data_IF_395334381857
#
_entry.id   IF_395334381857
#
_cell.length_a   1.000
_cell.length_b   1.000
_cell.length_c   1.000
_cell.angle_alpha   90.00
_cell.angle_beta   90.00
_cell.angle_gamma   90.00
#
_symmetry.space_group_name_H-M   'P 1'
#
loop_
_entity.id
_entity.type
_entity.pdbx_description
1 polymer ?
#
# COMPACT_ATOMS: atom_id res chain seq x y z
N UNK A 1 -25.18 -58.46 -16.15
CA UNK A 1 -26.44 -58.65 -16.72
C UNK A 1 -26.85 -60.42 -15.99
N UNK A 2 -28.14 -59.97 -15.41
CA UNK A 2 -28.50 -61.48 -14.45
C UNK A 2 -29.35 -62.67 -15.32
N UNK A 3 -29.93 -61.98 -16.56
CA UNK A 3 -31.04 -62.94 -17.08
C UNK A 3 -30.45 -62.57 -18.71
N UNK A 4 -30.72 -64.02 -19.27
CA UNK A 4 -30.42 -64.05 -20.96
C UNK A 4 -31.44 -63.39 -21.54
N UNK A 5 -31.28 -62.19 -22.58
CA UNK A 5 -32.47 -61.86 -23.50
C UNK A 5 -33.24 -62.70 -24.67
N UNK A 6 -34.31 -62.27 -24.50
CA UNK A 6 -35.59 -63.74 -24.82
C UNK A 6 -34.92 -63.89 -26.35
N UNK A 7 -34.42 -63.04 -27.02
CA UNK A 7 -34.56 -63.31 -28.36
C UNK A 7 -32.86 -63.04 -28.37
N UNK A 8 -31.64 -63.71 -28.59
CA UNK A 8 -30.19 -62.87 -28.90
C UNK A 8 -30.01 -63.27 -30.19
N UNK A 9 -29.32 -62.73 -30.73
CA UNK A 9 -28.28 -62.49 -32.19
C UNK A 9 -27.13 -63.98 -32.06
N UNK A 10 -27.10 -64.20 -32.98
CA UNK A 10 -26.46 -65.14 -33.24
C UNK A 10 -24.73 -64.31 -32.83
N UNK A 11 -24.06 -64.71 -32.02
CA UNK A 11 -22.07 -64.32 -31.61
C UNK A 11 -22.82 -62.84 -30.69
N UNK A 12 -23.78 -62.90 -30.12
CA UNK A 12 -24.30 -61.84 -28.91
C UNK A 12 -22.97 -62.23 -27.33
N UNK A 13 -22.66 -61.59 -27.33
CA UNK A 13 -21.53 -61.63 -25.94
C UNK A 13 -22.25 -61.17 -24.69
N UNK A 14 -22.46 -61.56 -23.79
CA UNK A 14 -22.60 -60.59 -22.29
C UNK A 14 -21.51 -61.36 -21.32
N UNK A 15 -21.25 -60.12 -20.57
CA UNK A 15 -20.80 -60.55 -19.12
C UNK A 15 -21.83 -60.60 -17.92
N UNK A 16 -22.12 -62.20 -17.42
CA UNK A 16 -22.89 -62.54 -16.29
C UNK A 16 -22.26 -61.69 -15.51
N UNK A 17 -23.49 -61.37 -14.48
CA UNK A 17 -23.22 -60.66 -13.47
C UNK A 17 -23.97 -61.59 -12.27
N UNK A 18 -23.12 -61.14 -11.02
CA UNK A 18 -23.22 -62.55 -9.29
C UNK A 18 -24.27 -63.20 -9.28
N UNK A 19 -25.40 -62.78 -9.61
CA UNK A 19 -26.73 -64.08 -9.76
C UNK A 19 -27.47 -63.92 -10.63
N UNK A 20 -26.77 -64.95 -11.91
CA UNK A 20 -27.60 -65.24 -12.52
C UNK A 20 -28.53 -66.26 -13.03
N UNK A 21 -29.70 -65.69 -13.51
CA UNK A 21 -31.13 -66.93 -13.35
C UNK A 21 -31.01 -67.23 -15.03
N UNK A 22 -32.32 -68.01 -15.19
CA UNK A 22 -32.44 -68.93 -16.51
C UNK A 22 -31.44 -69.80 -16.70
N UNK A 23 -31.42 -69.09 -18.31
CA UNK A 23 -30.60 -70.08 -18.53
C UNK A 23 -28.84 -69.65 -18.15
N UNK A 24 -29.09 -68.93 -17.74
CA UNK A 24 -27.25 -68.56 -17.18
C UNK A 24 -27.20 -68.91 -15.75
N UNK A 25 -28.21 -69.34 -15.12
CA UNK A 25 -27.76 -69.75 -13.56
C UNK A 25 -26.64 -70.49 -13.29
N UNK A 26 -25.62 -70.49 -12.39
CA UNK A 26 -24.70 -71.14 -12.34
C UNK A 26 -23.53 -70.87 -12.95
N UNK A 27 -23.35 -69.95 -13.53
CA UNK A 27 -22.33 -69.22 -14.32
C UNK A 27 -21.85 -67.66 -14.45
N UNK A 28 -21.98 -67.37 -12.72
CA UNK A 28 -21.32 -66.16 -12.56
C UNK A 28 -20.06 -66.03 -13.31
N UNK A 29 -19.75 -64.66 -13.37
CA UNK A 29 -18.61 -64.06 -13.73
C UNK A 29 -18.16 -64.21 -15.36
N UNK A 30 -19.02 -65.56 -15.70
CA UNK A 30 -18.53 -66.08 -16.97
C UNK A 30 -19.06 -65.22 -17.97
N UNK A 31 -18.29 -65.25 -19.38
CA UNK A 31 -19.02 -64.42 -20.57
C UNK A 31 -19.82 -65.57 -21.31
N UNK A 32 -21.33 -65.36 -21.31
CA UNK A 32 -22.23 -66.29 -22.10
C UNK A 32 -21.64 -65.45 -23.68
N UNK A 33 -22.10 -66.81 -24.64
CA UNK A 33 -21.75 -66.22 -25.81
C UNK A 33 -22.73 -66.79 -26.39
N UNK A 34 -24.05 -66.56 -27.17
CA UNK A 34 -24.73 -67.28 -28.06
C UNK A 34 -24.22 -67.61 -29.53
N UNK A 35 -24.07 -69.11 -29.68
CA UNK A 35 -23.98 -69.80 -31.15
C UNK A 35 -24.82 -69.87 -31.79
N UNK A 36 -26.05 -69.71 -31.71
CA UNK A 36 -27.37 -69.43 -32.79
C UNK A 36 -28.54 -70.79 -31.91
N UNK A 37 -27.69 -71.48 -31.43
CA UNK A 37 -28.55 -72.66 -30.61
C UNK A 37 -28.63 -72.91 -29.30
N UNK A 38 -27.12 -72.47 -28.37
CA UNK A 38 -27.22 -72.47 -27.31
C UNK A 38 -26.26 -71.60 -26.45
N UNK A 39 -26.15 -71.46 -25.73
CA UNK A 39 -25.17 -70.19 -24.48
C UNK A 39 -24.02 -71.30 -24.38
N UNK A 40 -22.91 -70.33 -24.58
CA UNK A 40 -21.78 -71.07 -24.22
C UNK A 40 -21.23 -70.05 -23.47
N UNK A 41 -20.44 -70.82 -22.59
CA UNK A 41 -20.21 -70.10 -20.92
C UNK A 41 -18.07 -69.59 -21.27
N UNK A 42 -17.82 -68.63 -21.33
CA UNK A 42 -16.27 -68.63 -21.45
C UNK A 42 -15.78 -67.94 -19.85
N UNK A 43 -14.82 -68.61 -18.96
CA UNK A 43 -14.49 -67.94 -18.26
C UNK A 43 -13.55 -67.14 -18.26
N UNK A 44 -13.47 -65.70 -17.91
CA UNK A 44 -12.27 -64.54 -18.63
C UNK A 44 -11.18 -65.02 -17.91
N UNK A 45 -10.16 -64.48 -18.38
CA UNK A 45 -8.46 -64.65 -17.80
C UNK A 45 -8.01 -63.44 -17.96
N UNK A 46 -7.46 -63.41 -16.44
CA UNK A 46 -6.79 -61.64 -15.77
C UNK A 46 -6.16 -61.43 -17.61
N UNK A 47 -6.36 -59.63 -17.61
CA UNK A 47 -6.13 -59.18 -18.93
C UNK A 47 -6.55 -58.95 -19.77
N UNK A 48 -7.64 -60.10 -20.26
CA UNK A 48 -8.77 -60.02 -21.06
C UNK A 48 -9.77 -58.66 -20.98
N UNK A 49 -9.84 -57.91 -22.13
CA UNK A 49 -10.42 -56.70 -22.07
C UNK A 49 -12.25 -56.96 -23.15
N UNK A 50 -12.56 -56.10 -22.41
CA UNK A 50 -14.05 -55.77 -23.21
C UNK A 50 -14.66 -54.33 -23.34
N UNK A 51 -14.98 -54.33 -24.41
CA UNK A 51 -15.89 -52.91 -24.82
C UNK A 51 -17.52 -53.13 -24.94
N UNK A 52 -17.73 -52.46 -23.58
CA UNK A 52 -19.19 -52.79 -23.80
C UNK A 52 -20.40 -51.41 -24.33
N UNK A 53 -20.89 -52.67 -25.68
CA UNK A 53 -21.06 -51.59 -26.75
C UNK A 53 -22.39 -50.67 -26.07
N UNK A 54 -23.20 -50.76 -25.03
CA UNK A 54 -23.79 -49.58 -24.65
C UNK A 54 -23.59 -48.46 -23.85
N UNK A 55 -22.31 -48.51 -23.15
CA UNK A 55 -21.84 -47.01 -22.42
C UNK A 55 -20.56 -47.22 -23.08
N UNK A 56 -19.91 -47.70 -24.13
CA UNK A 56 -18.56 -47.23 -25.25
C UNK A 56 -17.46 -47.79 -23.98
N UNK A 57 -17.75 -48.47 -22.66
CA UNK A 57 -16.84 -48.63 -21.32
C UNK A 57 -16.06 -49.47 -21.74
N UNK A 58 -14.69 -49.29 -21.91
CA UNK A 58 -13.39 -50.27 -21.97
C UNK A 58 -13.26 -51.05 -20.30
N UNK A 59 -13.14 -52.54 -20.43
CA UNK A 59 -13.44 -53.29 -19.13
C UNK A 59 -12.12 -53.81 -19.56
N UNK A 60 -11.00 -54.01 -18.13
CA UNK A 60 -10.33 -55.55 -18.02
C UNK A 60 -10.52 -56.26 -17.23
N UNK A 61 -10.53 -57.42 -17.21
CA UNK A 61 -10.40 -58.33 -16.18
C UNK A 61 -9.30 -58.66 -15.46
N UNK A 62 -9.26 -58.51 -14.00
CA UNK A 62 -8.49 -58.30 -13.24
C UNK A 62 -7.58 -59.74 -12.40
N UNK A 63 -8.73 -60.54 -12.99
CA UNK A 63 -8.79 -62.02 -12.06
C UNK A 63 -9.64 -62.85 -11.53
N UNK A 64 -10.28 -61.83 -10.82
CA UNK A 64 -11.60 -62.04 -10.14
C UNK A 64 -12.52 -61.14 -10.64
N UNK A 65 -12.44 -59.98 -11.44
CA UNK A 65 -13.67 -59.08 -12.06
C UNK A 65 -13.39 -58.46 -12.89
N UNK A 66 -14.36 -57.97 -13.98
CA UNK A 66 -14.52 -56.80 -14.48
C UNK A 66 -14.00 -55.32 -14.09
N UNK A 67 -12.76 -54.68 -14.42
CA UNK A 67 -12.98 -53.38 -13.67
C UNK A 67 -13.02 -52.18 -14.92
N UNK A 68 -13.01 -50.90 -14.57
CA UNK A 68 -13.18 -49.71 -15.63
C UNK A 68 -11.96 -50.00 -15.87
N UNK A 69 -11.70 -49.46 -17.25
CA UNK A 69 -10.34 -49.00 -17.34
C UNK A 69 -10.29 -47.20 -17.56
N UNK A 70 -9.48 -46.83 -16.07
CA UNK A 70 -9.68 -45.37 -16.77
C UNK A 70 -8.62 -45.16 -17.09
N UNK A 71 -7.66 -43.57 -18.13
CA UNK A 71 -6.49 -43.29 -17.91
C UNK A 71 -6.28 -43.01 -16.33
N UNK A 72 -4.75 -42.84 -16.23
CA UNK A 72 -3.81 -42.74 -15.15
C UNK A 72 -4.32 -40.71 -14.94
N UNK A 73 -5.12 -40.17 -14.40
CA UNK A 73 -4.68 -39.01 -14.19
C UNK A 73 -3.96 -38.28 -12.99
N UNK A 74 -2.92 -39.01 -12.29
CA UNK A 74 -2.17 -38.46 -11.53
C UNK A 74 -1.03 -38.24 -12.67
N UNK A 75 0.03 -36.96 -12.15
CA UNK A 75 1.18 -36.73 -12.76
C UNK A 75 0.91 -37.04 -14.52
N UNK A 76 -0.33 -36.40 -14.99
CA UNK A 76 -0.29 -36.26 -16.18
C UNK A 76 0.68 -34.75 -16.61
N UNK A 77 1.51 -35.30 -17.83
CA UNK A 77 2.34 -34.42 -18.37
C UNK A 77 1.66 -33.36 -18.46
N UNK A 78 0.41 -32.89 -19.24
CA UNK A 78 -0.19 -31.60 -19.46
C UNK A 78 -2.02 -31.88 -19.59
N UNK A 79 -2.75 -31.01 -19.19
CA UNK A 79 -4.11 -30.83 -19.02
C UNK A 79 -4.64 -29.88 -19.75
N UNK A 80 -5.56 -30.03 -21.10
CA UNK A 80 -5.91 -28.60 -21.82
C UNK A 80 -7.25 -28.75 -21.91
N UNK A 81 -8.29 -28.11 -21.53
CA UNK A 81 -9.65 -27.61 -21.51
C UNK A 81 -10.10 -26.75 -22.82
N UNK A 82 -10.47 -26.76 -23.51
CA UNK A 82 -10.93 -26.18 -25.12
C UNK A 82 -9.46 -25.83 -25.34
N UNK A 83 -8.24 -25.72 -24.87
CA UNK A 83 -7.02 -25.64 -25.71
C UNK A 83 -6.06 -26.70 -25.93
N UNK A 84 -5.17 -26.19 -26.61
CA UNK A 84 -3.70 -27.24 -26.15
C UNK A 84 -2.51 -26.68 -24.81
N UNK A 85 -2.63 -27.39 -24.20
CA UNK A 85 -1.62 -26.87 -22.76
C UNK A 85 0.02 -27.57 -23.37
N UNK A 86 1.08 -27.01 -22.80
CA UNK A 86 2.19 -26.74 -22.87
C UNK A 86 3.10 -26.92 -22.05
N UNK A 87 4.27 -27.06 -22.03
CA UNK A 87 5.22 -27.34 -21.09
C UNK A 87 5.90 -26.18 -20.45
N UNK A 88 4.95 -24.95 -20.70
CA UNK A 88 5.15 -23.70 -19.48
C UNK A 88 3.80 -23.39 -19.03
N UNK A 89 2.66 -24.11 -19.42
CA UNK A 89 1.57 -24.12 -18.81
C UNK A 89 0.79 -25.76 -19.16
N UNK A 90 1.17 -26.76 -18.52
CA UNK A 90 1.07 -27.93 -18.10
C UNK A 90 -0.82 -28.03 -17.80
N UNK A 91 -1.35 -27.18 -17.31
CA UNK A 91 -2.73 -26.89 -17.05
C UNK A 91 -3.28 -25.41 -18.06
N UNK A 92 -3.54 -25.83 -18.88
CA UNK A 92 -4.42 -24.23 -20.15
C UNK A 92 -6.21 -24.49 -20.31
N UNK A 93 -6.58 -23.68 -19.47
CA UNK A 93 -7.98 -24.15 -19.62
C UNK A 93 -8.36 -22.48 -21.18
N UNK A 94 -9.45 -22.60 -22.15
CA UNK A 94 -9.84 -21.83 -22.85
C UNK A 94 -11.11 -21.74 -23.06
N UNK A 95 -11.96 -20.83 -21.89
CA UNK A 95 -13.71 -20.97 -21.70
C UNK A 95 -14.37 -20.04 -21.34
N UNK A 96 -15.21 -19.55 -21.20
CA UNK A 96 -15.76 -18.41 -20.81
C UNK A 96 -15.57 -18.07 -18.81
N UNK A 97 -15.84 -19.22 -18.21
CA UNK A 97 -15.33 -19.42 -16.99
C UNK A 97 -14.41 -20.49 -16.71
N UNK A 98 -13.95 -20.38 -15.17
CA UNK A 98 -13.14 -21.42 -14.76
C UNK A 98 -14.00 -21.50 -13.33
N UNK A 99 -14.40 -22.15 -12.60
CA UNK A 99 -15.76 -22.13 -11.27
C UNK A 99 -14.51 -23.48 -10.33
N UNK A 100 -14.60 -22.88 -9.35
CA UNK A 100 -13.08 -23.49 -8.72
C UNK A 100 -13.99 -23.37 -7.29
N UNK A 101 -14.96 -24.70 -6.38
CA UNK A 101 -16.26 -24.72 -5.91
C UNK A 101 -15.65 -25.73 -4.44
N UNK A 102 -16.47 -25.51 -3.73
CA UNK A 102 -16.30 -26.27 -2.39
C UNK A 102 -16.92 -27.57 -2.14
N UNK A 103 -17.01 -27.94 -1.48
CA UNK A 103 -17.65 -29.50 -0.77
C UNK A 103 -18.40 -29.50 0.43
N UNK A 104 -18.06 -27.78 1.08
CA UNK A 104 -18.98 -27.37 2.62
C UNK A 104 -18.18 -26.63 2.76
N UNK A 105 -17.08 -26.51 4.02
CA UNK A 105 -16.93 -25.36 4.75
C UNK A 105 -16.16 -24.13 4.28
N UNK A 106 -15.36 -24.57 2.79
CA UNK A 106 -14.22 -23.98 1.93
C UNK A 106 -13.77 -24.07 1.20
N UNK A 107 -12.81 -23.03 0.53
CA UNK A 107 -12.25 -23.67 -0.94
C UNK A 107 -10.96 -23.15 -0.22
N UNK A 108 -9.74 -23.38 -0.84
CA UNK A 108 -8.49 -23.13 -1.02
C UNK A 108 -7.60 -23.04 -2.51
N UNK A 109 -7.22 -21.86 -3.03
CA UNK A 109 -5.97 -22.11 -3.94
C UNK A 109 -4.80 -22.10 -2.97
N UNK A 110 -3.94 -22.66 -3.22
CA UNK A 110 -2.64 -23.00 -2.70
C UNK A 110 -1.50 -22.70 -3.89
N UNK A 111 -0.82 -21.63 -3.60
CA UNK A 111 0.42 -21.48 -4.74
C UNK A 111 1.76 -21.64 -3.88
N UNK A 112 2.79 -22.81 -4.80
CA UNK A 112 3.90 -22.13 -3.85
C UNK A 112 5.06 -21.79 -4.63
N UNK A 113 6.13 -21.01 -4.21
CA UNK A 113 7.48 -20.65 -4.51
C UNK A 113 8.52 -21.20 -4.16
N UNK A 114 9.28 -21.82 -4.99
CA UNK A 114 10.98 -22.50 -4.73
C UNK A 114 11.73 -21.59 -3.15
N UNK A 115 11.79 -20.22 -3.53
CA UNK A 115 12.04 -19.87 -2.73
C UNK A 115 11.83 -17.94 -2.35
N UNK A 116 12.31 -17.10 -1.77
CA UNK A 116 12.25 -16.13 -1.19
C UNK A 116 12.04 -15.08 -2.60
N UNK A 117 12.87 -15.67 -3.43
CA UNK A 117 13.35 -14.39 -4.28
C UNK A 117 12.26 -14.79 -5.67
N UNK A 118 11.51 -16.13 -5.85
CA UNK A 118 10.70 -16.73 -7.05
C UNK A 118 9.44 -15.65 -6.87
N UNK A 119 8.93 -16.38 -7.94
CA UNK A 119 7.31 -15.53 -8.00
C UNK A 119 6.38 -16.17 -7.75
N UNK A 120 5.23 -16.35 -7.03
CA UNK A 120 3.98 -17.08 -7.01
C UNK A 120 3.32 -15.61 -6.52
N UNK A 121 2.33 -15.75 -7.64
CA UNK A 121 0.92 -14.14 -8.17
C UNK A 121 0.01 -15.06 -8.92
N UNK A 122 -1.03 -14.15 -9.06
CA UNK A 122 -2.25 -14.41 -10.22
C UNK A 122 -1.46 -13.16 -11.06
N UNK A 123 -1.83 -13.19 -12.40
CA UNK A 123 -1.20 -12.19 -13.68
C UNK A 123 -1.94 -12.04 -14.49
N UNK A 124 -2.56 -11.05 -14.48
CA UNK A 124 -3.71 -10.32 -15.43
C UNK A 124 -3.80 -10.12 -16.60
N UNK A 125 -3.62 -10.18 -17.44
CA UNK A 125 -3.39 -10.08 -19.46
C UNK A 125 -4.30 -9.54 -20.25
N UNK A 126 -4.12 -8.68 -21.04
CA UNK A 126 -4.74 -8.36 -22.45
C UNK A 126 -3.87 -8.51 -23.55
N UNK A 127 -4.42 -9.79 -24.59
CA UNK A 127 -3.79 -9.81 -25.39
C UNK A 127 -1.83 -10.54 -25.43
N UNK A 128 -2.06 -11.72 -24.24
CA UNK A 128 -1.01 -11.55 -23.97
C UNK A 128 0.18 -11.05 -22.91
N UNK A 129 -0.35 -9.58 -23.16
CA UNK A 129 0.54 -8.38 -22.32
C UNK A 129 0.39 -8.71 -20.71
N UNK A 130 0.94 -8.34 -19.73
CA UNK A 130 0.80 -8.40 -18.33
C UNK A 130 0.16 -6.59 -18.10
N UNK A 131 -0.80 -7.04 -17.28
CA UNK A 131 -1.51 -5.67 -17.11
C UNK A 131 -1.77 -5.18 -15.37
N UNK A 132 -1.74 -5.83 -14.69
CA UNK A 132 -1.88 -6.47 -13.57
C UNK A 132 -1.31 -7.69 -12.94
N UNK A 133 -0.43 -7.70 -11.79
CA UNK A 133 -0.10 -8.76 -10.75
C UNK A 133 -0.16 -8.84 -9.29
N UNK A 134 -0.84 -9.89 -9.15
CA UNK A 134 -0.84 -9.69 -7.28
C UNK A 134 -0.18 -10.62 -6.53
N UNK A 135 0.40 -11.13 -5.57
CA UNK A 135 1.12 -12.26 -4.64
C UNK A 135 2.64 -11.81 -3.88
N UNK A 136 3.54 -13.11 -3.93
CA UNK A 136 4.42 -12.62 -3.51
C UNK A 136 5.16 -12.53 -4.63
N UNK A 137 5.98 -11.51 -5.55
CA UNK A 137 6.55 -11.66 -6.49
C UNK A 137 8.44 -11.04 -6.40
N UNK A 138 8.64 -11.70 -6.01
CA UNK A 138 10.55 -11.53 -5.27
C UNK A 138 10.53 -10.94 -4.56
N UNK A 139 10.04 -11.32 -3.11
CA UNK A 139 9.96 -11.35 -2.11
C UNK A 139 8.88 -12.37 -1.58
N UNK A 140 9.15 -12.39 -0.05
CA UNK A 140 7.55 -13.12 0.81
C UNK A 140 6.43 -12.04 1.36
N UNK A 141 6.44 -11.12 0.88
CA UNK A 141 5.70 -9.72 1.31
C UNK A 141 4.39 -10.08 -0.03
N UNK A 142 3.20 -9.66 0.22
CA UNK A 142 2.66 -9.35 -0.69
C UNK A 142 2.58 -8.32 -1.36
N UNK A 143 2.36 -8.48 -2.63
CA UNK A 143 2.34 -6.90 -3.90
C UNK A 143 1.47 -6.98 -4.74
N UNK A 144 1.22 -6.18 -5.07
CA UNK A 144 0.45 -5.80 -6.42
C UNK A 144 0.62 -4.21 -7.05
N UNK A 145 1.02 -5.06 -8.24
CA UNK A 145 1.92 -3.91 -9.43
C UNK A 145 1.12 -4.16 -10.41
N UNK A 146 1.27 -3.34 -11.42
CA UNK A 146 0.47 -2.58 -12.39
C UNK A 146 2.08 -1.91 -13.66
N UNK A 147 1.03 -2.54 -14.82
CA UNK A 147 1.88 -1.91 -16.36
C UNK A 147 1.15 -1.70 -17.47
N UNK A 148 1.70 -0.75 -17.86
CA UNK A 148 0.44 -0.06 -19.16
C UNK A 148 0.96 -0.85 -20.00
N UNK A 149 2.50 -1.14 -20.57
CA UNK A 149 3.16 -2.22 -21.76
C UNK A 149 3.30 -3.32 -21.53
N UNK A 150 3.29 -3.88 -20.14
CA UNK A 150 3.28 -5.54 -20.11
C UNK A 150 4.74 -5.80 -19.52
N UNK A 151 5.69 -4.55 -19.53
CA UNK A 151 7.16 -4.97 -19.65
C UNK A 151 7.97 -3.95 -18.14
N UNK A 152 7.35 -2.89 -18.27
CA UNK A 152 7.80 -1.81 -17.13
C UNK A 152 6.22 -1.77 -15.67
N UNK A 153 7.21 -2.31 -14.55
CA UNK A 153 6.21 -2.64 -13.60
C UNK A 153 5.93 -1.91 -12.93
N UNK A 154 5.03 -1.02 -11.77
CA UNK A 154 4.55 -0.21 -10.87
C UNK A 154 4.54 -0.60 -9.77
N UNK A 155 4.99 -1.01 -8.50
CA UNK A 155 4.47 -1.57 -7.46
C UNK A 155 3.66 -0.64 -6.41
N UNK A 156 2.19 -0.86 -7.04
CA UNK A 156 1.16 0.32 -6.49
C UNK A 156 0.64 -0.10 -4.84
N UNK A 157 0.78 -1.30 -4.64
CA UNK A 157 0.72 -1.76 -2.77
C UNK A 157 1.33 -3.00 -2.00
N UNK A 158 2.22 -2.65 -1.38
CA UNK A 158 3.15 -3.42 -0.62
C UNK A 158 2.62 -3.53 0.85
N UNK A 159 2.44 -4.98 1.08
CA UNK A 159 2.06 -5.52 2.43
C UNK A 159 3.26 -5.81 3.12
N UNK A 160 4.18 -5.69 4.17
CA UNK A 160 5.00 -6.04 4.91
C UNK A 160 4.91 -6.97 5.46
N UNK A 161 5.31 -8.44 5.41
CA UNK A 161 5.21 -9.42 5.74
C UNK A 161 5.58 -9.58 7.09
N UNK A 162 6.47 -8.60 8.23
CA UNK A 162 6.78 -8.61 9.30
C UNK A 162 5.68 -7.58 10.12
N UNK A 163 5.29 -6.90 9.55
CA UNK A 163 4.34 -5.71 10.28
C UNK A 163 3.02 -5.93 10.07
N UNK A 164 2.61 -6.46 8.86
CA UNK A 164 1.05 -6.07 8.40
C UNK A 164 0.78 -5.02 7.73
N UNK A 165 1.69 -3.95 8.11
CA UNK A 165 2.26 -2.46 7.22
C UNK A 165 1.95 -2.56 5.70
N UNK A 166 0.53 -1.56 5.23
CA UNK A 166 0.09 -1.33 3.69
C UNK A 166 1.35 -0.34 3.45
N UNK A 167 2.09 -0.68 2.21
CA UNK A 167 2.76 0.78 2.08
C UNK A 167 2.01 1.12 0.38
N UNK A 168 2.63 2.36 0.11
CA UNK A 168 1.78 2.55 -1.46
C UNK A 168 3.07 3.02 -1.86
N UNK A 169 4.08 2.64 -2.71
CA UNK A 169 5.52 2.78 -3.21
C UNK A 169 5.21 3.97 -4.33
N UNK A 170 4.01 3.69 -5.31
CA UNK A 170 3.61 5.08 -5.87
C UNK A 170 3.28 6.23 -5.66
N UNK A 171 3.16 6.01 -3.88
CA UNK A 171 1.97 7.21 -3.32
C UNK A 171 0.44 6.83 -3.22
N UNK A 172 -0.49 7.76 -2.90
CA UNK A 172 -1.48 8.01 -2.50
C UNK A 172 -1.59 9.22 -2.11
N UNK A 173 -2.47 10.57 -3.17
CA UNK A 173 -2.94 11.70 -3.13
C UNK A 173 -3.85 11.94 -1.88
N UNK A 174 -4.33 10.85 -1.91
CA UNK A 174 -5.42 11.06 -0.32
C UNK A 174 -5.16 10.59 1.03
N UNK A 175 -4.28 9.62 0.47
CA UNK A 175 -3.14 9.68 2.13
C UNK A 175 -2.21 10.65 2.37
N UNK A 176 -2.45 10.79 4.06
CA UNK A 176 -1.69 11.41 3.84
C UNK A 176 -0.24 11.08 5.28
N UNK A 177 1.23 11.03 4.64
CA UNK A 177 2.21 10.19 5.39
C UNK A 177 1.90 10.85 7.02
N UNK A 178 1.79 9.43 7.84
CA UNK A 178 1.93 10.40 9.51
C UNK A 178 3.16 10.28 9.80
N UNK A 179 3.84 11.14 10.74
CA UNK A 179 4.98 10.92 11.26
C UNK A 179 5.21 9.93 12.54
N UNK A 180 6.13 9.17 12.66
CA UNK A 180 6.34 8.87 13.58
C UNK A 180 7.67 9.38 14.30
N UNK A 181 8.25 10.46 13.98
CA UNK A 181 9.53 10.76 14.43
C UNK A 181 9.46 12.31 13.94
N UNK A 182 10.41 13.44 14.43
CA UNK A 182 9.86 14.73 13.76
C UNK A 182 11.13 14.90 12.07
N UNK A 183 10.19 15.43 11.32
CA UNK A 183 11.08 15.60 10.28
C UNK A 183 11.86 17.17 9.89
N UNK A 184 12.82 17.20 9.20
CA UNK A 184 13.45 18.43 8.75
C UNK A 184 13.44 17.98 7.18
N UNK A 185 13.06 19.43 6.63
CA UNK A 185 13.07 19.56 5.13
C UNK A 185 14.29 20.82 5.34
N UNK A 186 14.72 20.78 4.24
CA UNK A 186 15.98 21.74 3.53
C UNK A 186 15.70 22.49 2.85
N UNK A 187 15.82 23.75 2.62
CA UNK A 187 15.62 25.04 2.10
C UNK A 187 16.64 25.59 1.80
N UNK A 188 17.32 25.39 -0.07
CA UNK A 188 18.37 26.09 -0.01
C UNK A 188 18.53 26.90 -1.23
N UNK A 189 18.97 27.85 -1.62
CA UNK A 189 19.39 28.56 -2.78
C UNK A 189 19.42 27.89 -4.27
N UNK A 190 20.46 27.08 -3.78
CA UNK A 190 20.91 26.04 -4.95
C UNK A 190 20.40 24.67 -5.16
N UNK A 191 19.08 24.41 -4.49
CA UNK A 191 17.83 23.70 -4.29
C UNK A 191 17.04 23.43 -5.43
N UNK A 192 16.22 22.51 -5.36
CA UNK A 192 14.89 22.50 -6.37
C UNK A 192 14.02 21.96 -5.87
N UNK A 193 12.59 22.35 -6.38
CA UNK A 193 11.60 21.59 -5.75
C UNK A 193 10.88 20.74 -6.12
N UNK A 194 11.63 19.99 -7.43
CA UNK A 194 11.29 18.55 -7.74
C UNK A 194 12.43 17.78 -6.29
N UNK A 195 12.85 18.32 -5.56
CA UNK A 195 13.89 17.05 -4.66
C UNK A 195 13.23 17.04 -3.44
N UNK A 196 13.13 16.17 -2.35
CA UNK A 196 12.53 15.44 -2.02
C UNK A 196 12.37 16.47 -0.08
N UNK A 197 13.55 17.05 -0.02
CA UNK A 197 13.53 18.44 1.13
C UNK A 197 15.03 17.40 2.26
N UNK A 198 15.07 16.09 2.20
CA UNK A 198 15.40 15.69 3.48
C UNK A 198 16.63 15.22 3.17
N UNK A 199 17.55 16.33 2.54
CA UNK A 199 18.98 16.12 2.69
C UNK A 199 19.36 17.62 2.71
N UNK A 200 20.25 18.22 3.48
CA UNK A 200 21.28 19.70 3.26
C UNK A 200 22.06 19.17 2.14
N UNK A 201 21.90 19.13 0.92
CA UNK A 201 22.51 19.66 -0.27
C UNK A 201 21.68 19.95 -0.92
N UNK A 202 22.58 20.31 -2.56
CA UNK A 202 21.34 20.79 -3.49
C UNK A 202 20.73 19.97 -4.58
N UNK A 203 21.33 18.73 -4.50
CA UNK A 203 20.61 17.66 -5.21
C UNK A 203 19.00 17.42 -4.09
N UNK A 204 19.35 17.64 -3.18
CA UNK A 204 17.93 16.84 -1.86
C UNK A 204 17.26 18.21 -1.54
N UNK A 205 17.60 19.28 -0.89
CA UNK A 205 16.86 20.30 -0.78
C UNK A 205 16.26 20.73 -1.96
N UNK A 206 14.64 21.65 -1.05
CA UNK A 206 13.78 22.38 -1.84
C UNK A 206 14.41 23.22 -2.42
N UNK A 207 14.09 24.48 -3.21
CA UNK A 207 14.34 26.09 -3.20
C UNK A 207 13.91 26.52 -2.83
N UNK A 208 12.47 26.62 -2.73
CA UNK A 208 11.34 27.77 -2.13
C UNK A 208 10.60 27.29 -1.25
N UNK A 209 10.77 28.41 0.08
CA UNK A 209 9.66 27.79 1.68
C UNK A 209 8.21 27.81 0.77
N UNK A 210 8.09 28.41 -0.11
CA UNK A 210 6.15 28.11 0.04
C UNK A 210 5.76 26.62 -0.62
N UNK A 211 7.42 25.96 -1.15
CA UNK A 211 6.95 24.63 -1.44
C UNK A 211 7.33 23.82 0.09
N UNK A 212 8.07 24.01 0.79
CA UNK A 212 9.00 23.40 1.60
C UNK A 212 7.19 23.12 2.85
N UNK A 213 6.53 24.79 3.12
CA UNK A 213 5.86 24.70 3.55
C UNK A 213 4.50 24.12 3.00
N UNK A 214 4.14 24.03 1.98
CA UNK A 214 3.24 23.13 1.30
C UNK A 214 3.04 21.65 1.79
N UNK A 215 4.76 21.13 1.38
CA UNK A 215 4.90 20.11 2.00
C UNK A 215 5.06 19.30 3.30
N UNK A 216 4.91 20.48 4.21
CA UNK A 216 4.71 20.38 5.76
C UNK A 216 3.63 19.84 6.20
N UNK A 217 2.44 20.84 5.26
CA UNK A 217 0.94 20.97 5.31
C UNK A 217 0.36 19.70 4.93
N UNK A 218 1.10 18.98 4.19
CA UNK A 218 0.26 17.62 3.51
C UNK A 218 0.24 16.42 4.43
N UNK A 219 1.70 16.58 5.35
CA UNK A 219 1.53 15.63 7.13
C UNK A 219 0.86 15.72 7.73
N UNK A 220 0.14 14.08 7.97
CA UNK A 220 0.07 13.63 9.81
C UNK A 220 0.78 13.95 10.35
N UNK A 221 1.45 15.41 11.38
CA UNK A 221 2.51 15.15 12.04
C UNK A 221 2.59 14.37 13.41
N UNK A 222 1.49 14.20 13.46
CA UNK A 222 0.74 13.67 15.52
C UNK A 222 1.40 14.31 15.95
N UNK A 223 2.43 14.07 16.68
CA UNK A 223 3.11 14.88 18.07
C UNK A 223 4.32 15.14 17.77
N UNK A 224 4.47 15.41 16.43
CA UNK A 224 6.12 15.50 16.23
C UNK A 224 5.96 17.07 15.01
N UNK A 225 7.17 17.87 15.26
CA UNK A 225 7.33 18.91 15.14
C UNK A 225 7.78 19.04 13.68
N UNK A 226 7.49 19.62 12.57
CA UNK A 226 7.97 19.96 11.57
C UNK A 226 9.30 21.38 11.29
N UNK A 227 10.13 20.84 11.12
CA UNK A 227 11.38 21.44 11.18
C UNK A 227 11.55 22.28 9.39
N UNK A 228 11.51 23.29 8.66
CA UNK A 228 12.08 24.12 7.47
C UNK A 228 13.43 24.42 8.07
N UNK A 229 14.78 23.64 7.80
CA UNK A 229 16.03 24.23 8.27
C UNK A 229 16.44 25.62 6.80
N UNK A 230 17.04 26.65 6.88
CA UNK A 230 16.89 27.41 6.21
C UNK A 230 18.12 27.46 5.95
N UNK A 231 19.01 27.44 4.41
CA UNK A 231 20.29 28.25 4.35
C UNK A 231 20.45 29.09 4.40
N UNK A 232 21.73 30.13 4.54
CA UNK A 232 22.16 31.22 4.08
C UNK A 232 21.72 31.77 2.91
N UNK A 233 20.65 32.79 2.60
CA UNK A 233 20.46 33.37 1.58
C UNK A 233 19.45 34.71 1.28
N UNK A 234 19.27 34.92 -0.01
CA UNK A 234 18.12 35.35 -0.11
C UNK A 234 16.93 34.52 -0.65
N UNK A 235 15.82 34.72 0.05
CA UNK A 235 14.07 33.82 -0.85
C UNK A 235 13.85 35.00 -0.80
N UNK A 236 13.37 35.76 -2.09
CA UNK A 236 12.63 37.15 -2.40
C UNK A 236 11.24 36.44 -2.43
N UNK A 237 10.75 35.69 -1.42
CA UNK A 237 9.25 36.09 -1.47
C UNK A 237 8.11 35.96 -0.36
N UNK A 238 7.11 36.06 -0.51
CA UNK A 238 5.61 36.01 0.69
C UNK A 238 5.38 35.43 0.83
N UNK A 239 5.59 34.25 2.30
CA UNK A 239 6.02 33.12 2.27
C UNK A 239 4.13 33.32 3.28
N UNK A 240 3.20 32.39 2.97
CA UNK A 240 2.15 31.79 3.44
C UNK A 240 1.83 30.52 4.07
N UNK A 241 1.57 30.75 4.86
CA UNK A 241 1.49 29.61 6.11
C UNK A 241 -0.25 29.36 6.19
N UNK A 242 -0.94 28.85 5.61
CA UNK A 242 -2.10 28.55 5.19
C UNK A 242 -3.50 28.29 6.65
N UNK A 243 -2.64 27.36 7.55
CA UNK A 243 -3.21 26.37 8.16
C UNK A 243 -2.71 26.39 9.12
N UNK A 244 -2.86 25.32 9.95
CA UNK A 244 -2.09 24.55 11.20
C UNK A 244 -1.49 23.33 10.80
N UNK A 245 -0.59 22.66 11.23
CA UNK A 245 -0.34 21.32 11.04
C UNK A 245 -1.42 20.39 11.35
N UNK A 246 -1.62 19.29 11.13
CA UNK A 246 -2.53 18.66 11.03
C UNK A 246 -3.01 17.74 12.78
N UNK A 247 -1.56 17.29 13.25
CA UNK A 247 -1.33 17.22 14.20
C UNK A 247 -1.12 18.06 15.64
N UNK A 248 -0.54 17.79 16.83
CA UNK A 248 -0.31 18.71 17.68
C UNK A 248 1.07 19.17 17.65
N UNK A 249 1.86 18.96 16.62
CA UNK A 249 3.43 19.54 16.99
C UNK A 249 3.65 20.93 16.19
N UNK A 250 4.55 21.71 15.91
CA UNK A 250 4.52 22.84 15.55
C UNK A 250 5.30 22.72 14.49
N UNK A 251 4.74 23.88 13.20
CA UNK A 251 5.64 24.10 12.35
C UNK A 251 6.83 24.90 13.02
N UNK A 252 8.10 24.46 12.48
CA UNK A 252 9.48 25.00 12.60
C UNK A 252 10.19 26.19 11.51
N UNK A 253 10.44 27.18 11.66
CA UNK A 253 11.14 27.82 10.30
C UNK A 253 12.43 28.09 10.70
N UNK A 254 13.64 27.85 11.08
CA UNK A 254 14.88 28.25 11.36
C UNK A 254 16.10 28.85 10.50
N UNK A 255 15.94 29.59 10.29
CA UNK A 255 17.40 30.12 9.19
C UNK A 255 18.86 30.19 10.23
N UNK A 256 19.54 31.43 10.36
CA UNK A 256 20.57 31.72 11.15
C UNK A 256 20.60 32.29 12.57
N UNK A 257 20.45 31.60 13.08
CA UNK A 257 19.86 31.81 14.95
C UNK A 257 21.36 32.64 15.42
N UNK A 258 22.67 32.44 14.80
CA UNK A 258 23.90 33.01 15.17
C UNK A 258 23.79 34.63 14.42
N UNK A 259 23.03 34.93 13.53
CA UNK A 259 23.49 35.92 12.46
C UNK A 259 21.97 35.99 11.73
N UNK A 260 20.65 36.56 11.97
CA UNK A 260 19.53 36.86 11.37
C UNK A 260 20.01 37.61 9.79
N UNK A 261 21.28 37.95 9.85
CA UNK A 261 21.46 39.10 8.36
C UNK A 261 21.31 37.44 7.19
N UNK A 262 21.96 36.76 7.66
CA UNK A 262 22.08 35.98 6.19
C UNK A 262 21.01 35.18 6.01
N UNK A 263 20.04 35.00 6.74
CA UNK A 263 18.37 34.42 5.64
C UNK A 263 18.00 35.84 6.05
N UNK A 264 17.32 36.22 4.02
CA UNK A 264 16.19 37.23 4.33
C UNK A 264 15.24 36.73 3.55
N UNK A 265 14.00 37.08 3.77
CA UNK A 265 12.54 37.16 3.25
C UNK A 265 11.90 38.42 2.96
N UNK A 266 11.15 38.44 1.65
CA UNK A 266 10.34 39.49 2.20
C UNK A 266 9.20 39.87 3.20
N UNK A 267 8.03 38.45 3.27
CA UNK A 267 7.03 38.91 4.43
C UNK A 267 7.10 36.98 4.98
N UNK A 268 6.14 36.61 5.81
CA UNK A 268 5.48 35.95 6.24
C UNK A 268 4.41 36.20 6.83
N UNK A 269 3.08 35.38 6.32
CA UNK A 269 1.34 35.47 6.75
C UNK A 269 1.35 34.03 7.22
N UNK A 270 0.75 34.42 8.85
CA UNK A 270 0.00 33.04 9.11
C UNK A 270 -1.27 33.18 9.38
N UNK A 271 -2.01 32.44 8.98
CA UNK A 271 -3.54 32.72 9.42
C UNK A 271 -3.92 31.12 9.75
N UNK A 272 -5.62 31.64 9.90
CA UNK A 272 -6.13 30.12 9.68
C UNK A 272 -5.74 29.41 11.07
N UNK A 273 -5.36 29.80 12.37
CA UNK A 273 -4.63 29.05 13.81
C UNK A 273 -3.84 28.46 13.18
N UNK A 274 -2.66 28.76 12.33
CA UNK A 274 -1.61 28.12 12.20
C UNK A 274 -0.85 28.69 13.41
N UNK A 275 0.07 27.39 13.66
CA UNK A 275 0.85 27.65 15.16
C UNK A 275 2.44 27.36 14.86
N UNK A 276 3.45 28.08 14.63
CA UNK A 276 4.86 28.41 14.06
C UNK A 276 5.53 29.20 15.10
N UNK A 277 7.18 28.57 15.23
CA UNK A 277 8.38 28.79 15.49
C UNK A 277 8.86 29.61 14.61
N UNK A 278 8.92 30.94 14.84
CA UNK A 278 10.47 31.77 14.04
C UNK A 278 11.18 31.53 14.70
N UNK A 279 12.61 31.45 13.95
CA UNK A 279 14.14 31.59 14.16
C UNK A 279 15.05 31.84 13.19
N UNK A 280 15.88 33.19 13.35
CA UNK A 280 17.17 33.51 12.77
C UNK A 280 17.43 34.01 11.65
N UNK A 281 15.90 34.91 11.10
CA UNK A 281 15.50 35.46 9.95
C UNK A 281 15.79 36.89 9.82
N UNK A 282 15.69 37.59 8.45
CA UNK A 282 15.62 38.62 8.27
C UNK A 282 13.80 38.66 7.11
N UNK A 283 13.24 39.77 7.82
CA UNK A 283 11.97 40.36 6.96
C UNK A 283 12.50 41.26 6.61
N UNK A 284 12.19 41.79 5.26
CA UNK A 284 12.66 43.05 4.70
C UNK A 284 11.63 43.50 3.94
N UNK A 285 10.19 42.95 3.74
CA UNK A 285 8.99 43.81 3.18
C UNK A 285 7.89 44.52 4.06
N UNK A 286 7.02 44.67 3.27
CA UNK A 286 5.79 45.74 4.11
C UNK A 286 5.23 44.68 4.91
N UNK A 287 4.80 45.34 6.46
CA UNK A 287 4.05 44.60 6.98
C UNK A 287 4.66 43.35 7.32
N UNK A 288 5.83 43.13 7.63
CA UNK A 288 6.83 42.13 7.29
C UNK A 288 6.43 40.63 8.04
N UNK A 289 5.51 40.52 9.54
CA UNK A 289 5.16 39.25 9.57
C UNK A 289 3.64 40.14 10.03
N UNK A 290 2.99 39.28 9.34
CA UNK A 290 1.53 39.10 9.21
C UNK A 290 1.10 37.92 9.88
N UNK A 291 0.15 37.95 11.19
CA UNK A 291 -0.45 37.34 11.72
C UNK A 291 -1.86 37.21 12.31
N UNK A 292 -2.89 36.47 11.31
CA UNK A 292 -4.39 36.72 11.66
C UNK A 292 -5.41 35.66 11.79
N UNK A 293 -6.57 35.81 12.22
CA UNK A 293 -7.39 34.35 11.99
C UNK A 293 -7.10 33.10 12.95
N UNK A 294 -6.52 34.04 14.05
CA UNK A 294 -6.03 33.07 15.44
C UNK A 294 -5.32 32.25 15.33
N UNK A 295 -3.99 32.48 14.42
CA UNK A 295 -2.69 31.85 14.59
C UNK A 295 -1.80 32.56 15.54
N UNK A 296 -0.90 31.66 16.18
CA UNK A 296 0.07 31.68 16.95
C UNK A 296 1.26 31.46 16.73
N UNK A 297 2.61 32.71 16.98
CA UNK A 297 3.83 32.66 16.24
C UNK A 297 4.45 32.88 17.31
N UNK A 298 5.41 32.29 17.64
CA UNK A 298 6.50 32.57 18.48
C UNK A 298 8.01 32.93 17.84
N UNK A 299 8.61 34.12 17.71
CA UNK A 299 9.71 34.23 17.63
C UNK A 299 10.69 34.63 18.52
N UNK A 300 12.17 34.19 17.67
CA UNK A 300 13.60 34.26 18.76
C UNK A 300 14.38 34.75 17.55
N UNK A 301 15.30 35.97 17.65
CA UNK A 301 16.46 36.03 16.96
C UNK A 301 16.09 36.30 15.14
N UNK A 302 15.00 37.75 15.70
CA UNK A 302 14.16 38.00 14.28
C UNK A 302 14.55 39.16 13.68
N UNK A 303 15.09 39.80 13.02
CA UNK A 303 15.08 41.15 12.10
C UNK A 303 14.33 41.22 11.13
N UNK A 304 14.20 42.62 11.69
CA UNK A 304 12.92 42.86 10.80
C UNK A 304 13.73 44.64 10.21
N UNK A 305 13.48 44.68 8.95
CA UNK A 305 13.89 45.41 7.56
C UNK A 305 12.95 46.16 7.11
N UNK A 306 12.60 47.36 5.97
CA UNK A 306 11.81 47.46 5.15
C UNK A 306 11.05 48.83 5.28
N UNK A 307 9.90 48.61 5.41
CA UNK A 307 8.81 49.81 4.98
C UNK A 307 8.00 49.82 6.02
N UNK A 308 6.75 50.20 6.62
CA UNK A 308 5.29 49.63 7.31
C UNK A 308 5.53 49.40 8.35
N UNK A 309 4.84 48.43 8.78
CA UNK A 309 5.05 47.95 10.48
C UNK A 309 5.40 46.02 10.20
N UNK A 310 6.28 46.58 11.37
CA UNK A 310 7.34 45.32 11.85
C UNK A 310 6.40 43.90 11.98
N UNK A 311 5.57 44.13 12.58
CA UNK A 311 4.23 42.96 13.14
C UNK A 311 2.95 43.37 12.67
N UNK A 312 1.44 42.72 12.00
CA UNK A 312 0.67 43.12 11.86
C UNK A 312 -0.50 41.86 11.88
N UNK A 313 -0.95 42.63 13.49
CA UNK A 313 -1.70 41.01 13.90
C UNK A 313 -3.38 41.35 14.67
N UNK A 314 -3.87 40.28 13.81
CA UNK A 314 -5.63 40.60 13.90
C UNK A 314 -6.56 39.40 14.48
N UNK A 315 -6.45 39.64 15.31
CA UNK A 315 -7.30 38.21 16.43
C UNK A 315 -6.44 37.29 16.40
N UNK A 316 -5.23 37.28 16.60
CA UNK A 316 -4.14 36.33 16.65
C UNK A 316 -2.89 36.44 18.14
N UNK A 317 -1.85 35.85 17.99
CA UNK A 317 -1.07 35.77 18.96
C UNK A 317 0.34 35.84 18.63
N UNK A 318 1.30 36.58 19.37
CA UNK A 318 2.84 36.91 18.81
C UNK A 318 3.03 36.72 20.58
N UNK A 319 4.49 35.95 20.27
CA UNK A 319 5.06 35.68 21.52
C UNK A 319 6.48 35.87 21.34
N UNK A 320 7.45 36.84 21.99
CA UNK A 320 8.23 36.67 21.78
C UNK A 320 9.30 35.95 22.70
N UNK A 321 10.27 34.60 22.52
CA UNK A 321 11.31 34.14 23.30
C UNK A 321 12.05 34.87 23.98
N UNK A 322 12.81 34.75 24.92
CA UNK A 322 13.72 35.44 25.92
C UNK A 322 15.31 35.53 25.23
N UNK A 323 14.72 35.79 23.39
CA UNK A 323 15.33 36.18 22.04
C UNK A 323 15.55 37.63 21.78
N UNK A 324 16.55 38.00 20.72
CA UNK A 324 16.60 39.42 20.38
C UNK A 324 15.42 39.63 19.26
N UNK A 325 14.85 40.87 19.43
CA UNK A 325 13.93 41.56 18.41
C UNK A 325 14.79 42.60 18.08
N UNK A 326 15.53 42.84 16.83
CA UNK A 326 15.71 43.95 16.15
C UNK A 326 15.23 44.37 15.26
N UNK A 327 15.34 45.86 15.91
CA UNK A 327 13.93 46.59 14.36
C UNK A 327 15.11 47.52 13.99
N UNK A 328 15.12 47.18 12.37
CA UNK A 328 16.09 47.62 11.73
C UNK A 328 15.23 49.06 11.07
N UNK A 329 15.80 50.13 10.04
CA UNK A 329 16.02 51.13 9.24
C UNK A 329 14.49 50.93 8.89
N UNK A 330 13.42 52.13 8.40
CA UNK A 330 12.57 52.40 7.39
C UNK A 330 11.20 52.31 8.06
N UNK A 331 10.96 51.00 9.46
CA UNK A 331 9.87 51.05 9.92
C UNK A 331 8.99 52.15 10.23
N UNK A 332 8.04 52.27 9.89
CA UNK A 332 7.04 53.05 10.55
C UNK A 332 6.43 52.94 11.77
N UNK A 333 6.12 51.76 12.97
CA UNK A 333 5.62 51.26 13.51
C UNK A 333 5.75 50.05 14.12
N UNK A 334 6.20 49.59 15.19
CA UNK A 334 6.60 47.94 15.80
C UNK A 334 5.75 47.35 15.65
N UNK A 335 4.14 47.71 15.93
CA UNK A 335 3.44 46.83 15.74
C UNK A 335 1.67 47.54 15.21
N UNK A 336 1.21 47.05 14.79
CA UNK A 336 -0.27 47.33 14.45
C UNK A 336 -0.76 46.14 14.84
N UNK A 337 -2.11 46.08 16.19
CA UNK A 337 -2.48 45.36 16.92
C UNK A 337 -4.40 45.49 16.62
N UNK A 338 -4.99 44.61 16.00
CA UNK A 338 -6.37 44.75 15.62
C UNK A 338 -7.37 43.35 16.36
N UNK A 339 -8.39 43.82 16.63
CA UNK A 339 -9.30 42.65 17.28
C UNK A 339 -8.44 42.03 18.55
N UNK A 340 -8.97 40.56 18.71
CA UNK A 340 -8.31 40.38 20.08
C UNK A 340 -7.01 40.20 20.33
N UNK A 341 -6.01 40.52 19.30
CA UNK A 341 -4.36 40.44 19.29
C UNK A 341 -3.73 40.28 20.83
N UNK A 342 -2.84 39.91 20.61
CA UNK A 342 -1.84 39.86 21.88
C UNK A 342 -0.60 39.40 21.53
N UNK A 343 0.44 40.60 21.90
CA UNK A 343 1.75 40.39 22.03
C UNK A 343 2.31 40.54 23.16
N UNK A 344 3.11 39.86 23.72
CA UNK A 344 3.35 39.09 24.94
C UNK A 344 4.78 38.34 25.39
N UNK A 345 5.32 38.10 26.35
CA UNK A 345 6.59 37.49 26.36
C UNK A 345 6.06 36.09 27.35
N UNK A 346 6.71 35.26 27.30
CA UNK A 346 6.50 33.48 27.03
C UNK A 346 7.57 33.32 28.46
N UNK A 347 6.58 33.99 29.92
CA UNK A 347 7.22 33.76 30.79
C UNK A 347 7.13 32.08 31.12
N UNK A 348 8.29 31.30 31.27
CA UNK A 348 8.71 29.97 31.50
C UNK A 348 8.78 30.37 33.34
N UNK A 349 7.67 29.88 33.78
CA UNK A 349 7.57 29.98 35.11
C UNK A 349 8.17 28.58 35.73
N UNK A 350 10.06 28.54 35.32
CA UNK A 350 10.56 27.10 36.20
C UNK A 350 10.27 27.82 37.77
N UNK A 351 9.17 27.23 38.43
CA UNK A 351 8.88 27.01 39.98
C UNK A 351 10.22 26.69 40.08
N UNK A 352 11.47 27.25 40.48
CA UNK A 352 12.54 26.76 41.99
C UNK A 352 11.96 26.59 42.75
N UNK A 353 10.82 25.97 43.61
CA UNK A 353 10.44 26.20 45.12
C UNK A 353 12.05 25.61 45.54
N UNK A 354 12.61 26.69 46.19
CA UNK A 354 13.82 26.21 47.65
C UNK A 354 12.26 26.24 48.87
N UNK A 355 12.05 25.44 49.03
CA UNK A 355 11.29 25.43 50.53
C UNK A 355 12.24 25.72 51.29
N UNK A 356 12.57 26.68 52.12
CA UNK A 356 12.96 27.17 53.82
C UNK A 356 11.37 27.15 54.24
N UNK A 357 11.53 26.43 55.65
CA UNK A 357 10.29 26.39 56.17
C UNK A 357 9.59 27.53 57.19
N UNK A 358 8.17 27.79 56.48
CA UNK A 358 7.44 28.43 57.79
C UNK A 358 6.58 29.47 57.43
N UNK A 359 5.90 29.61 55.95
CA UNK A 359 4.52 30.32 55.83
C UNK A 359 4.39 30.37 54.20
N UNK A 360 2.48 30.51 54.19
CA UNK A 360 1.70 29.97 53.22
C UNK A 360 1.70 31.68 52.32
N UNK A 361 1.93 31.97 51.02
CA UNK A 361 1.89 33.17 50.48
C UNK A 361 0.35 32.65 50.01
N UNK A 362 -0.60 33.83 49.95
CA UNK A 362 -1.99 33.90 49.67
C UNK A 362 -1.68 34.62 48.48
N UNK A 363 -2.29 33.61 47.10
CA UNK A 363 -2.58 34.93 45.92
C UNK A 363 -3.48 36.03 45.83
N UNK A 364 -3.61 37.07 45.30
CA UNK A 364 -4.71 38.02 44.84
C UNK A 364 -4.51 37.98 43.23
#
# INVERSE_FOLDING_TARGET
MADPPPTPATGARYIIGAAPTGHWAGHDSEIAVWDGMIWRFVMPQPGWRADVSPTGQSLRFDGSDWQTVLPQLQNLPALGVGATADASNPLTVAAAATLLTHTGAGHQLKLNKSGASDTTSLLFQTSWSGRAEMGTTGSDDFSIKVSSDGSNWQEALHIAGTTGQVHFPQGSPDLRDRLTAPRTYYVRPDGSDTNTGLSDAASGAFLTLQHAVNQALSLDNGLHDVTLQVADGSYGEDLVIADRLLGSGLLQLIGETADPSLVSLNRITCHNGARVALAGVTLTGADALKVESGAAVTLADIHFEGSGAALSLESAEVSCADQALVLGSNLTALAHLRGHARLWRKIALSAWVWGWPGTPARWI
#
